data_IF_687396035624
#
_entry.id   IF_687396035624
#
_cell.length_a   1.000
_cell.length_b   1.000
_cell.length_c   1.000
_cell.angle_alpha   90.00
_cell.angle_beta   90.00
_cell.angle_gamma   90.00
#
_symmetry.space_group_name_H-M   'P 1'
#
loop_
_entity.id
_entity.type
_entity.pdbx_description
1 polymer ?
#
# COMPACT_ATOMS: atom_id res chain seq x y z
N UNK A 1 -7.45 2.01 2.92
CA UNK A 1 -8.88 0.63 2.82
C UNK A 1 -8.23 0.37 4.13
N UNK A 2 -9.05 -0.66 5.09
CA UNK A 2 -9.39 -1.37 6.51
C UNK A 2 -7.99 -1.84 6.56
N UNK A 3 -7.17 -1.68 7.90
CA UNK A 3 -6.53 -2.77 7.89
C UNK A 3 -6.87 -3.99 8.54
N UNK A 4 -5.97 -4.78 8.98
CA UNK A 4 -6.54 -5.70 10.18
C UNK A 4 -7.46 -5.31 10.95
N UNK A 5 -7.25 -4.66 11.42
CA UNK A 5 -8.40 -4.19 12.72
C UNK A 5 -8.58 -2.92 12.44
N UNK A 6 -9.96 -2.04 12.92
CA UNK A 6 -10.31 -0.60 12.81
C UNK A 6 -9.85 0.07 12.89
N UNK A 7 -8.14 0.29 13.94
CA UNK A 7 -7.11 1.88 13.96
C UNK A 7 -6.34 1.43 12.60
N UNK A 8 -6.07 0.16 12.19
CA UNK A 8 -5.24 0.40 10.64
C UNK A 8 -5.44 0.39 9.44
N UNK A 9 -4.46 0.88 8.61
CA UNK A 9 -4.72 1.28 7.56
C UNK A 9 -3.24 0.39 6.11
N UNK A 10 -4.43 -0.25 5.55
CA UNK A 10 -3.36 -0.86 4.78
C UNK A 10 -2.83 -0.23 3.60
N UNK A 11 -1.15 -0.25 3.36
CA UNK A 11 -0.25 -0.10 2.18
C UNK A 11 -0.16 -0.97 1.00
N UNK A 12 0.11 -0.11 0.38
CA UNK A 12 0.80 -1.44 -1.18
C UNK A 12 2.17 -0.02 -1.94
N UNK A 13 2.65 -0.90 -1.67
CA UNK A 13 3.97 -0.74 -2.37
C UNK A 13 3.99 -0.67 -3.57
N UNK A 14 4.30 0.17 -4.75
CA UNK A 14 4.72 -0.63 -5.64
C UNK A 14 6.00 0.73 -6.47
N UNK A 15 6.85 -0.21 -7.15
CA UNK A 15 7.95 0.88 -7.23
C UNK A 15 8.04 0.73 -8.53
N UNK A 16 8.31 1.67 -9.92
CA UNK A 16 8.92 1.54 -11.33
C UNK A 16 7.37 0.79 -12.09
N UNK A 17 6.10 0.61 -11.33
CA UNK A 17 5.10 0.13 -12.22
C UNK A 17 5.02 -1.55 -11.77
N UNK A 18 5.62 -1.74 -10.82
CA UNK A 18 6.30 -3.17 -9.96
C UNK A 18 5.84 -3.37 -8.90
N UNK A 19 4.58 -4.13 -8.71
CA UNK A 19 4.35 -4.41 -7.19
C UNK A 19 5.74 -5.12 -6.09
N UNK A 20 5.38 -4.46 -4.91
CA UNK A 20 6.93 -4.68 -4.23
C UNK A 20 6.16 -5.54 -2.83
N UNK A 21 4.77 -5.57 -2.67
CA UNK A 21 4.45 -5.95 -1.32
C UNK A 21 3.42 -5.06 -0.95
N UNK A 22 2.96 -5.37 0.44
CA UNK A 22 1.80 -4.74 1.25
C UNK A 22 2.02 -4.69 3.11
N UNK A 23 1.37 -4.30 3.42
CA UNK A 23 1.82 -3.62 4.61
C UNK A 23 0.47 -3.24 5.32
N UNK A 24 0.59 -3.37 6.69
CA UNK A 24 -0.56 -2.09 7.57
C UNK A 24 0.48 -1.81 8.58
N UNK A 25 -0.33 -0.11 9.22
CA UNK A 25 0.25 0.87 9.77
C UNK A 25 -1.06 1.49 10.55
N UNK A 26 -0.69 1.61 11.87
CA UNK A 26 -1.44 2.00 12.67
C UNK A 26 -2.01 3.76 11.94
N UNK A 27 -3.29 4.24 12.33
CA UNK A 27 -3.80 5.33 11.80
C UNK A 27 -3.35 6.03 12.54
N UNK A 28 -3.29 6.12 14.26
CA UNK A 28 -2.12 7.20 15.00
C UNK A 28 -0.69 6.97 14.78
N UNK A 29 -0.07 6.49 13.77
CA UNK A 29 0.98 5.96 13.39
C UNK A 29 1.51 7.61 13.40
N UNK A 30 2.75 8.55 13.74
CA UNK A 30 2.89 9.40 13.47
C UNK A 30 4.16 8.89 12.26
N UNK A 31 4.28 9.01 11.43
CA UNK A 31 4.80 8.92 10.20
C UNK A 31 4.90 9.96 9.44
N UNK A 32 6.43 10.75 9.96
CA UNK A 32 7.10 11.46 9.72
C UNK A 32 7.60 11.96 8.06
N UNK A 33 7.93 10.95 7.73
CA UNK A 33 8.36 10.64 6.06
C UNK A 33 7.20 9.52 5.45
N UNK A 34 7.03 9.38 4.08
CA UNK A 34 6.74 7.93 3.67
C UNK A 34 7.68 6.90 3.23
N UNK A 35 9.02 7.58 3.17
CA UNK A 35 9.78 6.41 3.44
C UNK A 35 9.24 5.37 4.81
N UNK A 36 9.36 5.81 5.94
CA UNK A 36 9.35 4.88 6.73
C UNK A 36 7.88 3.46 6.75
N UNK A 37 7.12 4.25 5.64
CA UNK A 37 5.95 3.01 5.48
C UNK A 37 6.83 1.90 4.65
N UNK A 38 8.08 1.95 4.00
CA UNK A 38 8.72 1.08 3.41
C UNK A 38 9.20 -0.42 4.89
N UNK A 39 9.32 0.22 6.06
CA UNK A 39 9.74 -0.86 6.56
C UNK A 39 8.70 -1.73 7.34
N UNK A 40 7.74 -1.01 7.14
CA UNK A 40 5.54 -2.01 7.69
C UNK A 40 5.89 -2.80 6.41
N UNK A 41 6.19 -2.89 5.00
CA UNK A 41 5.98 -3.41 3.79
C UNK A 41 6.49 -4.69 3.93
N UNK A 42 6.03 -5.81 3.91
CA UNK A 42 6.01 -6.95 3.56
C UNK A 42 6.34 -7.63 2.09
N UNK A 43 7.73 -8.00 1.45
CA UNK A 43 7.81 -7.81 0.34
C UNK A 43 7.08 -9.27 -0.34
N UNK A 44 6.61 -8.75 -1.50
CA UNK A 44 5.60 -10.11 -2.30
C UNK A 44 6.64 -9.94 -4.03
N UNK A 45 6.52 -11.38 -4.21
CA UNK A 45 6.59 -11.63 -5.79
C UNK A 45 5.37 -10.58 -6.56
N UNK A 46 5.92 -10.23 -7.62
CA UNK A 46 4.87 -8.89 -8.92
C UNK A 46 4.31 -10.56 -10.04
N UNK A 47 2.98 -10.29 -9.75
CA UNK A 47 2.76 -10.84 -11.21
C UNK A 47 1.56 -10.09 -11.74
N UNK A 48 1.22 -10.75 -12.59
CA UNK A 48 0.14 -10.28 -13.63
C UNK A 48 -1.37 -9.43 -13.26
N UNK A 49 -1.66 -10.71 -11.90
CA UNK A 49 -3.12 -10.53 -11.72
C UNK A 49 -3.31 -9.55 -10.39
N UNK A 50 -1.87 -9.54 -9.35
CA UNK A 50 -1.82 -8.39 -8.96
C UNK A 50 -1.60 -7.62 -9.42
N UNK A 51 -1.31 -6.84 -9.88
CA UNK A 51 -0.88 -5.77 -10.94
C UNK A 51 -2.72 -5.16 -12.05
N UNK A 52 -3.06 -6.62 -12.02
CA UNK A 52 -4.81 -6.14 -12.85
C UNK A 52 -5.62 -5.55 -11.73
N UNK A 53 -5.38 -6.46 -10.20
CA UNK A 53 -6.14 -6.30 -9.08
C UNK A 53 -5.90 -4.69 -8.68
N UNK A 54 -4.43 -4.16 -8.35
CA UNK A 54 -4.17 -3.37 -8.40
C UNK A 54 -4.75 -1.77 -9.28
N UNK A 55 -4.45 -2.01 -10.37
CA UNK A 55 -5.02 -1.17 -11.76
C UNK A 55 -6.72 -0.90 -11.25
N UNK A 56 -7.58 -2.54 -11.25
CA UNK A 56 -8.77 -2.26 -10.96
C UNK A 56 -9.22 -0.91 -10.10
N UNK A 57 -8.16 -1.70 -8.31
CA UNK A 57 -8.53 -1.32 -7.36
C UNK A 57 -8.53 0.41 -7.27
N UNK A 58 -7.18 1.14 -8.17
CA UNK A 58 -6.99 2.33 -8.77
C UNK A 58 -8.06 3.27 -9.70
N UNK A 59 -8.87 2.81 -10.71
CA UNK A 59 -9.17 2.76 -11.45
C UNK A 59 -10.76 3.36 -10.85
N UNK A 60 -11.40 2.01 -9.65
CA UNK A 60 -12.85 2.49 -8.79
C UNK A 60 -12.24 3.09 -7.76
N UNK A 61 -11.09 4.42 -7.79
CA UNK A 61 -11.33 5.27 -6.40
C UNK A 61 -11.29 4.93 -5.35
N UNK A 62 -11.01 3.86 -5.57
CA UNK A 62 -10.91 3.18 -3.73
C UNK A 62 -9.69 4.01 -2.68
N UNK A 63 -8.80 4.31 -3.44
CA UNK A 63 -7.20 4.58 -2.75
C UNK A 63 -7.86 5.99 -1.77
N UNK A 64 -7.25 5.71 -0.56
CA UNK A 64 -7.45 7.08 0.17
C UNK A 64 -6.82 8.25 -0.12
N UNK A 65 -5.32 7.30 -0.47
CA UNK A 65 -3.96 8.26 -0.92
C UNK A 65 -3.08 7.78 -1.18
N UNK A 66 -2.32 8.69 -2.71
CA UNK A 66 -1.07 8.20 -3.49
C UNK A 66 -0.16 8.83 -2.57
N UNK A 67 1.00 8.36 -2.24
CA UNK A 67 2.08 9.16 -2.24
C UNK A 67 3.20 8.99 -3.02
N UNK A 68 3.88 10.03 -3.72
CA UNK A 68 4.73 9.90 -4.27
C UNK A 68 6.01 9.64 -3.66
N UNK A 69 7.23 8.63 -3.74
CA UNK A 69 8.46 8.72 -2.93
C UNK A 69 9.62 8.84 -3.64
#
# INVERSE_FOLDING_TARGET
DKGRSEGEKSVVLVENGVYKGFGFVDREAQLSTPEQLKDHIKRYEDNRDVQQMIRSYLNQKKVEKILEL
#
